data_IF_734450277694
#
_entry.id   IF_734450277694
#
_cell.length_a   1.000
_cell.length_b   1.000
_cell.length_c   1.000
_cell.angle_alpha   90.00
_cell.angle_beta   90.00
_cell.angle_gamma   90.00
#
_symmetry.space_group_name_H-M   'P 1'
#
loop_
_entity.id
_entity.type
_entity.pdbx_description
1 polymer ?
#
# COMPACT_ATOMS: atom_id res chain seq x y z
N UNK A 1 -5.76 8.11 13.88
CA UNK A 1 -6.53 6.90 13.89
C UNK A 1 -5.45 5.97 15.05
N UNK A 2 -6.48 5.12 15.45
CA UNK A 2 -5.45 4.10 16.66
C UNK A 2 -4.39 3.43 16.48
N UNK A 3 -3.79 3.40 16.89
CA UNK A 3 -2.15 1.97 16.62
C UNK A 3 -2.58 0.87 15.95
N UNK A 4 -3.72 0.09 16.92
CA UNK A 4 -4.58 -0.61 16.35
C UNK A 4 -5.00 -0.61 14.83
N UNK A 5 -5.01 0.36 14.31
CA UNK A 5 -5.90 0.56 13.02
C UNK A 5 -5.05 1.27 11.87
N UNK A 6 -3.62 1.01 12.10
CA UNK A 6 -2.71 1.73 11.68
C UNK A 6 -2.16 0.50 11.19
N UNK A 7 -1.35 0.71 9.85
CA UNK A 7 -0.52 -0.38 8.99
C UNK A 7 -0.23 -0.49 8.22
N UNK A 8 0.95 -0.76 7.66
CA UNK A 8 2.16 -0.44 6.48
C UNK A 8 3.00 -1.45 5.89
N UNK A 9 3.28 -1.58 4.77
CA UNK A 9 4.46 -2.09 4.46
C UNK A 9 5.55 -1.41 3.49
N UNK A 10 6.39 -1.97 3.74
CA UNK A 10 7.81 -1.29 3.07
C UNK A 10 8.49 -1.98 1.74
N UNK A 11 8.54 -1.65 0.75
CA UNK A 11 9.11 -1.67 -0.55
C UNK A 11 10.52 -1.42 -0.14
N UNK A 12 12.11 -2.64 -0.43
CA UNK A 12 13.13 -2.20 -0.59
C UNK A 12 13.39 -2.43 -2.43
N UNK A 13 13.62 -1.27 -2.62
CA UNK A 13 13.79 -1.17 -4.00
C UNK A 13 15.40 -1.73 -4.54
N UNK A 14 16.34 -1.92 -3.12
CA UNK A 14 17.56 -2.34 -3.68
C UNK A 14 17.51 -3.94 -3.84
N UNK A 15 16.72 -4.54 -2.72
CA UNK A 15 16.41 -6.00 -2.79
C UNK A 15 15.31 -6.65 -3.55
N UNK A 16 14.45 -5.44 -4.08
CA UNK A 16 13.34 -5.70 -4.77
C UNK A 16 11.89 -6.78 -4.08
N UNK A 17 11.90 -6.12 -2.86
CA UNK A 17 11.64 -7.75 -2.14
C UNK A 17 10.77 -6.34 -0.64
N UNK A 18 9.61 -6.79 0.00
CA UNK A 18 9.15 -6.39 1.02
C UNK A 18 9.67 -6.76 2.17
N UNK A 19 9.74 -6.05 3.11
CA UNK A 19 10.55 -6.23 4.58
C UNK A 19 9.31 -6.95 5.49
N UNK A 20 10.21 -7.93 5.99
CA UNK A 20 9.09 -8.58 7.07
C UNK A 20 9.08 -8.55 8.06
N UNK A 21 9.84 -7.39 9.23
CA UNK A 21 9.86 -7.42 10.50
C UNK A 21 10.01 -6.04 10.54
N UNK A 22 9.24 -4.94 10.99
CA UNK A 22 9.25 -4.04 10.95
C UNK A 22 8.94 -2.93 12.27
N UNK A 23 9.82 -2.34 13.28
CA UNK A 23 9.41 -1.36 14.25
C UNK A 23 9.38 -0.19 14.25
N UNK A 24 8.58 0.32 14.90
CA UNK A 24 8.20 1.87 15.26
C UNK A 24 8.70 2.35 16.52
N UNK A 25 10.11 2.83 16.33
CA UNK A 25 10.92 3.16 17.62
C UNK A 25 10.17 4.77 17.83
N UNK A 26 9.83 5.75 19.14
CA UNK A 26 10.01 6.58 19.79
C UNK A 26 11.11 7.50 20.08
N UNK A 27 11.63 8.40 20.16
CA UNK A 27 12.60 8.55 21.05
C UNK A 27 12.32 9.96 21.51
N UNK A 28 11.92 10.19 22.80
CA UNK A 28 11.06 11.23 23.33
C UNK A 28 12.33 12.21 23.82
N UNK A 29 13.55 11.77 23.73
CA UNK A 29 14.76 12.62 24.71
C UNK A 29 15.92 13.05 23.73
N UNK A 30 15.70 12.47 22.30
CA UNK A 30 16.92 12.43 21.07
C UNK A 30 16.69 12.66 19.79
N UNK A 31 16.64 13.74 18.88
CA UNK A 31 16.59 12.87 17.98
C UNK A 31 16.72 12.04 16.95
N UNK A 32 16.61 11.14 16.34
CA UNK A 32 17.79 10.17 15.91
C UNK A 32 17.63 10.77 14.52
N UNK A 33 19.10 11.30 14.14
CA UNK A 33 19.20 12.19 13.08
C UNK A 33 19.53 10.69 12.26
N UNK A 34 18.52 10.53 11.00
CA UNK A 34 18.35 9.99 10.23
C UNK A 34 19.32 9.52 9.59
N UNK A 35 20.04 8.25 9.38
CA UNK A 35 21.31 8.29 8.89
C UNK A 35 22.36 8.09 9.35
N UNK A 36 21.85 8.38 11.10
CA UNK A 36 23.19 7.29 11.63
C UNK A 36 23.38 5.86 12.11
N UNK A 37 23.93 5.54 11.77
CA UNK A 37 24.49 4.13 11.30
C UNK A 37 25.27 3.83 13.44
N UNK A 38 24.75 2.88 14.03
CA UNK A 38 25.26 2.30 15.19
C UNK A 38 26.49 1.37 14.17
N UNK A 39 27.79 1.61 14.67
CA UNK A 39 28.62 1.06 14.47
C UNK A 39 28.77 -0.28 15.22
N UNK A 40 28.56 -1.53 14.86
CA UNK A 40 28.94 -2.93 16.08
C UNK A 40 29.87 -2.39 17.20
N UNK A 41 28.66 -2.92 17.79
CA UNK A 41 28.99 -3.32 19.65
C UNK A 41 28.37 -3.04 20.42
N UNK A 42 27.24 -2.35 20.76
CA UNK A 42 26.32 -2.00 21.07
C UNK A 42 24.91 -2.99 21.04
N UNK A 43 24.87 -3.77 20.74
CA UNK A 43 23.60 -4.74 20.60
C UNK A 43 22.78 -3.97 21.74
N UNK A 44 21.96 -3.41 21.44
CA UNK A 44 20.53 -3.36 21.50
C UNK A 44 19.62 -4.64 20.81
N UNK A 45 19.95 -5.48 21.21
CA UNK A 45 19.29 -6.56 20.57
C UNK A 45 19.21 -6.80 19.03
N UNK A 46 20.14 -6.96 17.81
CA UNK A 46 19.91 -7.83 16.40
C UNK A 46 18.97 -6.78 15.56
N UNK A 47 18.60 -6.13 15.74
CA UNK A 47 17.99 -4.58 14.63
C UNK A 47 19.00 -3.86 13.97
N UNK A 48 18.75 -4.46 12.65
CA UNK A 48 19.49 -3.81 11.89
C UNK A 48 18.72 -2.41 10.97
N UNK A 49 19.37 -1.60 11.41
CA UNK A 49 19.08 0.09 10.74
C UNK A 49 19.27 0.21 9.01
N UNK A 50 17.94 0.33 8.51
CA UNK A 50 17.96 0.34 7.07
C UNK A 50 18.76 1.40 6.76
N UNK A 51 19.92 1.28 5.89
CA UNK A 51 20.85 2.48 5.54
C UNK A 51 20.68 3.37 4.17
N UNK A 52 19.54 3.21 3.48
CA UNK A 52 19.50 3.27 2.60
C UNK A 52 17.78 4.16 1.97
N UNK A 53 18.23 5.19 2.58
CA UNK A 53 16.50 5.79 2.68
C UNK A 53 15.98 6.60 1.51
N UNK A 54 16.72 6.52 0.44
CA UNK A 54 16.58 6.58 -1.00
C UNK A 54 15.53 5.44 -1.70
N UNK A 55 16.30 3.93 -1.07
CA UNK A 55 14.95 3.11 -2.18
C UNK A 55 14.24 2.49 -1.14
N UNK A 56 13.89 2.98 0.07
CA UNK A 56 12.10 2.41 0.70
C UNK A 56 11.22 3.23 0.24
N UNK A 57 10.26 2.76 0.05
CA UNK A 57 8.79 2.84 -0.34
C UNK A 57 8.03 2.55 0.84
N UNK A 58 7.08 3.34 1.62
CA UNK A 58 6.42 3.36 2.50
C UNK A 58 5.08 3.18 1.85
N UNK A 59 4.02 2.04 1.86
CA UNK A 59 2.83 2.21 1.42
C UNK A 59 1.72 1.62 2.48
N UNK A 60 1.09 2.77 2.81
CA UNK A 60 0.29 2.48 3.53
C UNK A 60 -1.18 1.85 3.50
N UNK A 61 -1.65 1.15 4.27
CA UNK A 61 -2.71 0.28 4.60
C UNK A 61 -3.83 1.63 4.29
N UNK A 62 -5.01 1.13 3.42
CA UNK A 62 -6.06 2.38 3.39
C UNK A 62 -7.10 2.12 4.62
N UNK A 63 -7.29 1.20 5.10
CA UNK A 63 -8.20 0.70 5.74
C UNK A 63 -9.45 0.11 5.63
N UNK A 64 -9.14 -0.10 4.36
CA UNK A 64 -9.87 -1.00 3.55
C UNK A 64 -9.80 -2.67 3.42
N UNK A 65 -10.56 -3.77 2.68
CA UNK A 65 -10.60 -4.78 2.67
C UNK A 65 -11.08 -5.28 0.92
N UNK A 66 -10.51 -5.63 0.17
CA UNK A 66 -11.08 -6.62 -1.05
C UNK A 66 -12.37 -7.68 -0.55
N UNK A 67 -12.71 -7.80 -1.87
CA UNK A 67 -13.97 -8.87 -1.29
C UNK A 67 -13.27 -10.13 -0.72
N UNK A 68 -11.98 -10.53 -0.78
CA UNK A 68 -11.76 -11.77 -0.32
C UNK A 68 -11.17 -11.47 1.13
N UNK A 69 -11.11 -10.39 1.66
CA UNK A 69 -11.12 -10.26 2.74
C UNK A 69 -9.37 -9.67 2.79
N UNK A 70 -8.55 -9.31 1.86
CA UNK A 70 -7.15 -9.14 1.95
C UNK A 70 -7.55 -7.70 1.95
N UNK A 71 -6.00 -7.41 2.66
CA UNK A 71 -5.68 -5.74 2.91
C UNK A 71 -5.57 -4.79 2.05
N UNK A 72 -5.88 -3.69 1.54
CA UNK A 72 -5.51 -2.88 0.55
C UNK A 72 -4.63 -1.94 0.82
N UNK A 73 -3.43 -1.52 0.62
CA UNK A 73 -2.74 -0.67 0.63
C UNK A 73 -2.54 0.03 -0.92
N UNK A 74 -2.04 1.28 -0.95
CA UNK A 74 -0.96 2.17 -1.63
C UNK A 74 -0.59 1.74 -2.43
N UNK A 75 -0.25 1.64 -3.66
CA UNK A 75 0.36 0.41 -4.80
C UNK A 75 -0.08 -0.66 -4.97
N UNK A 76 -1.16 -0.83 -4.36
CA UNK A 76 -1.49 -2.26 -4.80
C UNK A 76 -2.56 -2.10 -6.39
N UNK A 77 -2.22 -2.88 -6.87
CA UNK A 77 -3.17 -3.49 -8.28
C UNK A 77 -4.77 -4.08 -8.11
N UNK A 78 -5.57 -3.35 -8.42
CA UNK A 78 -7.05 -3.94 -8.00
C UNK A 78 -7.34 -4.58 -9.43
N UNK A 79 -8.16 -5.52 -9.32
CA UNK A 79 -9.05 -6.07 -10.33
C UNK A 79 -10.52 -5.15 -9.94
N UNK A 80 -11.53 -4.28 -10.55
CA UNK A 80 -12.69 -3.94 -10.59
C UNK A 80 -13.29 -4.65 -11.77
N UNK A 81 -14.53 -5.47 -11.28
CA UNK A 81 -15.45 -5.93 -11.97
C UNK A 81 -16.69 -4.64 -12.04
N UNK A 82 -16.83 -4.11 -13.07
CA UNK A 82 -17.74 -3.09 -13.36
C UNK A 82 -19.00 -3.53 -14.34
N UNK A 83 -20.37 -3.61 -14.21
CA UNK A 83 -21.09 -4.11 -14.35
C UNK A 83 -21.84 -3.18 -15.45
N UNK A 84 -21.93 -2.80 -16.92
CA UNK A 84 -22.58 -1.91 -17.84
C UNK A 84 -23.97 -2.20 -17.85
N UNK A 85 -24.50 -3.33 -17.77
CA UNK A 85 -25.62 -3.65 -17.25
C UNK A 85 -26.01 -4.80 -16.87
N UNK A 86 -27.28 -5.59 -16.76
CA UNK A 86 -27.08 -7.15 -16.38
C UNK A 86 -26.59 -8.10 -16.72
N UNK A 87 -26.54 -8.02 -18.24
CA UNK A 87 -25.70 -9.22 -18.59
C UNK A 87 -24.03 -8.71 -19.18
N UNK A 88 -23.74 -7.50 -19.15
CA UNK A 88 -22.54 -7.21 -19.05
C UNK A 88 -21.44 -6.40 -18.34
N UNK A 89 -20.71 -7.71 -18.04
CA UNK A 89 -19.39 -6.76 -16.94
C UNK A 89 -18.08 -6.66 -18.10
N UNK A 90 -17.37 -5.43 -17.56
CA UNK A 90 -16.26 -5.09 -17.82
C UNK A 90 -14.91 -5.56 -16.98
N UNK A 91 -14.12 -5.46 -16.71
CA UNK A 91 -12.75 -5.91 -15.87
C UNK A 91 -11.66 -4.38 -16.33
N UNK A 92 -11.73 -4.17 -15.18
CA UNK A 92 -10.80 -3.03 -15.30
C UNK A 92 -9.59 -3.19 -14.54
N UNK A 93 -8.31 -2.67 -14.74
CA UNK A 93 -6.98 -2.58 -13.85
C UNK A 93 -6.79 -1.31 -12.97
N UNK A 94 -6.89 -0.75 -12.15
CA UNK A 94 -6.27 -0.23 -11.13
C UNK A 94 -5.99 0.44 -9.92
N UNK A 95 -4.55 1.18 -9.95
CA UNK A 95 -3.53 1.17 -9.14
C UNK A 95 -4.28 1.98 -8.13
N UNK A 96 -4.13 1.59 -6.73
CA UNK A 96 -4.55 2.20 -5.36
C UNK A 96 -3.39 3.76 -5.07
N UNK A 97 -3.95 4.53 -5.11
CA UNK A 97 -2.98 5.96 -4.78
C UNK A 97 -3.71 7.19 -4.08
N UNK A 98 -2.69 7.63 -2.91
CA UNK A 98 -2.97 9.00 -2.35
C UNK A 98 -2.27 9.89 -3.32
N UNK A 99 -3.55 10.40 -3.92
CA UNK A 99 -3.59 12.28 -4.37
C UNK A 99 -3.75 13.21 -3.59
N UNK A 100 -2.50 14.34 -3.58
CA UNK A 100 -2.60 15.21 -2.80
C UNK A 100 -3.79 16.34 -3.16
N UNK A 101 -4.49 16.58 -4.11
CA UNK A 101 -5.73 16.75 -4.50
C UNK A 101 -7.12 16.25 -4.19
N UNK A 102 -7.16 14.94 -4.94
CA UNK A 102 -8.36 13.97 -4.34
C UNK A 102 -8.14 13.76 -3.09
N UNK A 103 -7.35 13.00 -2.12
CA UNK A 103 -6.78 12.03 -1.05
C UNK A 103 -6.88 10.74 -2.09
N UNK A 104 -7.12 10.27 -1.62
CA UNK A 104 -7.25 8.56 -1.19
C UNK A 104 -8.08 8.13 -2.59
N UNK A 105 -7.63 7.52 -3.92
CA UNK A 105 -8.15 7.16 -5.15
C UNK A 105 -7.37 6.33 -5.83
N UNK A 106 -8.00 5.97 -6.75
CA UNK A 106 -7.66 4.49 -7.89
C UNK A 106 -7.05 5.79 -9.15
N UNK A 107 -6.17 4.63 -9.72
CA UNK A 107 -6.22 5.44 -10.86
C UNK A 107 -5.55 4.34 -12.26
N UNK A 108 -5.98 4.26 -13.61
CA UNK A 108 -5.81 3.91 -14.28
C UNK A 108 -4.13 4.02 -14.57
N UNK A 109 -3.67 3.10 -15.62
CA UNK A 109 -2.61 2.90 -15.83
C UNK A 109 -2.01 4.16 -16.44
N UNK A 110 -3.04 4.71 -17.81
CA UNK A 110 -2.72 5.88 -18.61
C UNK A 110 -2.95 7.44 -17.82
N UNK A 111 -3.20 6.86 -16.14
CA UNK A 111 -3.25 8.15 -15.08
C UNK A 111 -4.50 8.41 -15.10
N UNK A 112 -5.36 8.35 -15.73
CA UNK A 112 -7.09 8.83 -15.81
C UNK A 112 -7.18 8.42 -14.30
N UNK A 113 -7.83 9.53 -13.63
CA UNK A 113 -8.32 8.96 -12.25
C UNK A 113 -9.57 8.30 -11.89
N UNK A 114 -9.57 7.34 -11.11
CA UNK A 114 -10.71 6.68 -10.77
C UNK A 114 -11.67 7.07 -9.07
N UNK A 115 -12.31 7.49 -8.86
CA UNK A 115 -13.08 7.72 -7.96
C UNK A 115 -12.95 5.81 -7.04
N UNK A 116 -12.24 5.72 -6.24
CA UNK A 116 -12.16 4.80 -5.36
C UNK A 116 -13.47 4.52 -4.71
N UNK A 117 -14.35 5.64 -3.98
CA UNK A 117 -15.38 6.00 -3.56
C UNK A 117 -16.57 5.70 -4.03
N UNK A 118 -16.56 5.31 -5.60
CA UNK A 118 -17.61 5.16 -6.35
C UNK A 118 -17.90 3.71 -6.34
N UNK A 119 -16.97 2.64 -5.87
CA UNK A 119 -17.14 1.33 -5.85
C UNK A 119 -17.77 0.77 -4.18
N UNK A 120 -18.35 -0.11 -4.29
CA UNK A 120 -19.63 -0.26 -3.65
C UNK A 120 -18.98 -0.41 -2.55
N UNK A 121 -19.20 -0.51 -1.25
CA UNK A 121 -19.05 -0.24 0.02
C UNK A 121 -20.04 -1.29 0.70
N UNK A 122 -19.08 -2.28 1.67
CA UNK A 122 -20.33 -2.78 2.80
C UNK A 122 -19.64 -1.95 4.06
N UNK A 123 -20.90 -1.28 4.24
CA UNK A 123 -20.62 -0.04 5.63
C UNK A 123 -20.14 -0.38 6.49
N UNK A 124 -20.45 -1.72 7.22
CA UNK A 124 -20.10 -2.19 8.40
C UNK A 124 -19.06 -3.22 8.81
N UNK A 125 -18.08 -3.73 7.65
CA UNK A 125 -17.31 -4.19 7.52
C UNK A 125 -15.89 -3.48 6.82
N UNK A 126 -15.64 -2.56 6.66
CA UNK A 126 -14.66 -1.72 5.40
C UNK A 126 -14.60 -2.36 4.01
N UNK A 127 -15.48 -3.64 3.59
CA UNK A 127 -14.97 -4.28 2.54
C UNK A 127 -15.50 -3.96 1.16
N UNK A 128 -14.70 -3.65 0.14
CA UNK A 128 -15.39 -2.87 -1.03
C UNK A 128 -15.67 -4.19 -1.46
N UNK A 129 -17.24 -3.77 -2.39
CA UNK A 129 -17.70 -5.49 -3.08
C UNK A 129 -16.86 -5.22 -4.71
N UNK A 130 -16.91 -6.49 -5.22
CA UNK A 130 -16.20 -6.40 -7.06
C UNK A 130 -15.16 -5.85 -6.97
N UNK A 131 -14.35 -6.00 -5.80
CA UNK A 131 -12.75 -5.44 -6.25
C UNK A 131 -12.04 -6.49 -5.87
N UNK A 132 -10.66 -6.94 -6.19
CA UNK A 132 -9.55 -8.21 -5.57
C UNK A 132 -8.16 -7.53 -6.09
N UNK A 133 -7.52 -7.52 -4.65
CA UNK A 133 -6.17 -7.18 -5.26
C UNK A 133 -5.28 -8.56 -6.08
N UNK A 134 -4.96 -7.93 -6.75
CA UNK A 134 -4.55 -8.67 -8.11
C UNK A 134 -2.60 -8.73 -7.87
N UNK A 135 -2.02 -7.84 -7.45
CA UNK A 135 -0.92 -7.34 -7.51
C UNK A 135 -0.27 -5.86 -6.40
N UNK A 136 0.55 -5.49 -7.09
CA UNK A 136 0.93 -4.21 -6.64
C UNK A 136 2.28 -3.81 -7.71
N UNK A 137 2.28 -2.48 -7.66
CA UNK A 137 2.90 -1.74 -8.56
C UNK A 137 4.95 -2.36 -8.59
N UNK A 138 4.78 -3.23 -7.71
CA UNK A 138 6.88 -3.52 -7.46
C UNK A 138 6.72 -4.69 -8.26
N UNK A 139 5.52 -5.78 -7.92
CA UNK A 139 5.84 -7.17 -8.00
C UNK A 139 5.30 -7.46 -9.64
N UNK A 140 3.98 -6.85 -9.99
CA UNK A 140 3.03 -6.91 -11.15
C UNK A 140 2.96 -5.73 -12.16
N UNK A 141 4.20 -5.28 -12.03
CA UNK A 141 4.51 -4.12 -13.32
C UNK A 141 3.73 -4.27 -14.71
N UNK A 142 3.54 -5.74 -15.33
CA UNK A 142 2.90 -6.23 -16.31
C UNK A 142 1.76 -6.44 -16.41
N UNK A 143 0.80 -5.99 -15.39
CA UNK A 143 -0.56 -6.21 -15.60
C UNK A 143 -1.20 -4.52 -16.30
N UNK A 144 0.11 -3.30 -16.09
CA UNK A 144 -0.46 -2.26 -16.15
C UNK A 144 0.15 -1.91 -17.79
N UNK A 145 0.60 -3.06 -18.68
CA UNK A 145 1.36 -2.45 -19.18
C UNK A 145 0.36 -2.55 -20.91
N UNK A 146 -1.18 -3.15 -20.44
CA UNK A 146 -2.04 -2.86 -21.63
C UNK A 146 -2.45 -1.83 -22.74
#
# INVERSE_FOLDING_TARGET
MKLKDFDFRIWDNTEKRYLNEIELHKYDKSPVEAGATFTETDRINEVEFVKNKNDLEIELFTGYYDYKGNKIYIGDIIECLVFTNEKNSEIFYEIICFDMELGLCSKLSNGDGGYLFDLRRHKNNKTIEDVYVVGNIHENKELLKG
#
